data_IF_830493288923
#
_entry.id   IF_830493288923
#
_cell.length_a   1.000
_cell.length_b   1.000
_cell.length_c   1.000
_cell.angle_alpha   90.00
_cell.angle_beta   90.00
_cell.angle_gamma   90.00
#
_symmetry.space_group_name_H-M   'P 1'
#
loop_
_entity.id
_entity.type
_entity.pdbx_description
1 polymer ?
#
# COMPACT_ATOMS: atom_id res chain seq x y z
N UNK A 1 4.67 -1.64 -20.74
CA UNK A 1 6.11 -2.09 -20.48
C UNK A 1 6.98 -2.07 -21.59
N UNK A 2 8.15 -1.48 -22.24
CA UNK A 2 8.84 -1.44 -23.08
C UNK A 2 9.89 -2.50 -22.77
N UNK A 3 10.51 -3.03 -23.62
CA UNK A 3 11.53 -4.05 -23.89
C UNK A 3 12.98 -4.67 -22.81
N UNK A 4 13.02 -2.89 -22.49
CA UNK A 4 14.42 -2.34 -21.62
C UNK A 4 14.28 -2.57 -19.95
N UNK A 5 12.85 -2.83 -19.34
CA UNK A 5 12.32 -2.64 -18.07
C UNK A 5 12.34 -4.73 -17.89
N UNK A 6 12.32 -5.47 -19.10
CA UNK A 6 11.93 -6.91 -19.05
C UNK A 6 13.29 -7.37 -18.84
N UNK A 7 14.70 -6.48 -19.38
CA UNK A 7 15.78 -7.01 -19.30
C UNK A 7 16.45 -7.23 -17.84
N UNK A 8 15.87 -5.96 -17.17
CA UNK A 8 16.76 -5.79 -15.66
C UNK A 8 16.10 -7.02 -14.74
N UNK A 9 15.13 -7.45 -15.20
CA UNK A 9 14.51 -8.55 -14.14
C UNK A 9 14.10 -9.43 -14.50
N UNK A 10 14.83 -10.20 -15.78
CA UNK A 10 14.91 -11.64 -16.25
C UNK A 10 16.30 -12.45 -15.75
N UNK A 11 17.66 -11.34 -15.06
CA UNK A 11 18.48 -12.18 -14.26
C UNK A 11 18.82 -11.57 -13.21
N UNK A 12 17.14 -11.53 -12.35
CA UNK A 12 17.91 -10.70 -10.87
C UNK A 12 17.34 -11.96 -10.21
N UNK A 13 18.88 -12.51 -9.68
CA UNK A 13 18.82 -13.11 -8.00
C UNK A 13 17.36 -13.05 -7.16
N UNK A 14 17.26 -14.21 -6.72
CA UNK A 14 16.03 -14.48 -5.69
C UNK A 14 17.01 -13.92 -4.42
N UNK A 15 16.08 -12.70 -4.02
CA UNK A 15 16.44 -12.27 -2.60
C UNK A 15 16.30 -13.44 -1.89
N UNK A 16 16.88 -13.19 -0.99
CA UNK A 16 16.88 -14.65 0.44
C UNK A 16 16.51 -13.18 1.51
N UNK A 17 15.60 -14.03 2.56
CA UNK A 17 15.16 -13.78 3.75
C UNK A 17 16.13 -12.52 4.69
N UNK A 18 16.96 -12.53 4.44
CA UNK A 18 18.08 -11.73 5.34
C UNK A 18 18.67 -10.41 4.50
N UNK A 19 18.36 -10.77 3.41
CA UNK A 19 18.85 -9.39 2.38
C UNK A 19 16.98 -8.31 1.83
N UNK A 20 16.11 -9.12 2.02
CA UNK A 20 15.36 -8.21 2.07
C UNK A 20 14.77 -7.19 3.03
N UNK A 21 14.78 -5.85 2.78
CA UNK A 21 14.18 -4.19 3.47
C UNK A 21 12.87 -5.31 4.11
N UNK A 22 12.24 -5.55 3.18
CA UNK A 22 10.61 -5.49 4.20
C UNK A 22 10.67 -6.57 4.89
N UNK A 23 11.34 -7.57 5.37
CA UNK A 23 11.98 -8.78 6.17
C UNK A 23 12.54 -7.92 7.20
N UNK A 24 13.24 -7.12 6.80
CA UNK A 24 14.02 -5.92 7.77
C UNK A 24 13.09 -5.26 8.81
N UNK A 25 12.15 -4.45 7.88
CA UNK A 25 10.61 -4.00 8.75
C UNK A 25 10.13 -4.84 9.14
N UNK A 26 9.59 -5.81 9.09
CA UNK A 26 8.73 -6.90 9.79
C UNK A 26 9.55 -7.58 10.35
N UNK A 27 10.61 -7.40 11.08
CA UNK A 27 11.63 -8.04 11.90
C UNK A 27 11.84 -6.69 13.34
N UNK A 28 11.34 -5.56 13.08
CA UNK A 28 12.15 -4.28 13.40
C UNK A 28 13.14 -3.88 12.99
N UNK A 29 14.41 -4.47 12.26
CA UNK A 29 15.80 -3.77 12.13
C UNK A 29 15.84 -2.70 11.14
N UNK A 30 14.86 -2.80 10.23
CA UNK A 30 14.74 -1.07 9.75
C UNK A 30 13.44 -0.45 10.00
N UNK A 31 13.64 1.03 10.64
CA UNK A 31 12.31 2.04 10.71
C UNK A 31 11.41 1.88 9.49
N UNK A 32 9.91 1.82 9.80
CA UNK A 32 9.01 2.50 8.73
C UNK A 32 7.86 3.09 9.86
N UNK A 33 7.10 3.73 8.83
CA UNK A 33 5.79 4.32 9.43
C UNK A 33 4.56 3.49 9.50
N UNK A 34 4.54 2.39 10.03
CA UNK A 34 3.20 1.74 10.12
C UNK A 34 2.25 1.98 10.35
N UNK A 35 1.46 1.80 9.39
CA UNK A 35 -0.37 2.03 9.40
C UNK A 35 -1.01 0.77 10.09
N UNK A 36 -0.57 -0.55 10.25
CA UNK A 36 -1.33 -1.77 10.60
C UNK A 36 -0.04 -3.25 10.90
N UNK A 37 -0.56 -3.73 11.52
CA UNK A 37 -0.16 -4.73 12.15
C UNK A 37 -1.08 -5.94 12.53
N UNK A 38 -0.77 -7.11 12.30
CA UNK A 38 -1.27 -8.38 12.73
C UNK A 38 -0.28 -9.55 12.54
N UNK A 39 -0.59 -10.76 13.03
CA UNK A 39 0.22 -11.88 13.38
C UNK A 39 0.90 -12.44 11.58
N UNK A 40 -0.20 -12.27 10.40
CA UNK A 40 0.52 -12.83 9.61
C UNK A 40 0.54 -11.20 8.18
N UNK A 41 0.49 -10.04 8.85
CA UNK A 41 -0.04 -9.06 7.68
C UNK A 41 0.84 -7.34 8.62
N UNK A 42 1.18 -6.99 7.50
CA UNK A 42 1.91 -5.42 8.19
C UNK A 42 1.92 -4.57 7.28
N UNK A 43 1.38 -3.21 7.40
CA UNK A 43 1.56 -2.43 6.26
C UNK A 43 1.77 -0.75 7.02
N UNK A 44 2.32 -0.05 5.60
CA UNK A 44 3.15 0.84 6.06
C UNK A 44 3.62 1.66 5.01
N UNK A 45 3.79 3.28 5.65
CA UNK A 45 3.66 4.62 4.07
C UNK A 45 5.06 4.02 3.04
N UNK A 46 4.65 3.74 2.39
CA UNK A 46 6.13 3.76 1.30
C UNK A 46 6.78 5.29 0.96
N UNK A 47 7.93 4.92 1.10
CA UNK A 47 9.18 5.91 1.57
C UNK A 47 9.11 7.23 0.01
N UNK A 48 8.63 6.26 -1.12
CA UNK A 48 8.76 7.27 -1.74
C UNK A 48 7.54 7.04 -2.73
N UNK A 49 6.41 7.60 -2.26
CA UNK A 49 5.06 7.87 -2.23
C UNK A 49 4.30 8.16 -4.14
N UNK A 50 3.90 7.58 -4.73
CA UNK A 50 3.51 7.74 -5.73
C UNK A 50 2.06 8.88 -5.69
N UNK A 51 1.66 8.78 -4.59
CA UNK A 51 0.30 9.81 -3.98
C UNK A 51 0.75 10.00 -2.59
N UNK A 52 0.38 11.27 -1.83
CA UNK A 52 -0.19 11.06 -0.53
C UNK A 52 -0.74 10.40 0.18
N UNK A 53 -0.40 9.47 0.96
CA UNK A 53 -1.27 8.32 1.68
C UNK A 53 -1.39 6.87 0.87
N UNK A 54 0.19 6.71 0.15
CA UNK A 54 0.65 5.80 -0.54
C UNK A 54 0.92 4.99 0.52
N UNK A 55 0.27 3.44 0.37
CA UNK A 55 1.13 2.40 1.36
C UNK A 55 1.04 1.10 1.02
N UNK A 56 2.46 0.58 1.66
CA UNK A 56 2.56 -1.15 1.35
C UNK A 56 1.81 -2.37 1.91
N UNK A 57 0.99 -3.17 1.71
CA UNK A 57 0.82 -4.02 2.21
C UNK A 57 1.28 -5.41 2.13
N UNK A 58 2.64 -5.68 3.15
CA UNK A 58 3.04 -6.81 3.08
C UNK A 58 2.84 -8.28 4.07
N UNK A 59 2.90 -9.06 3.37
CA UNK A 59 3.28 -10.63 4.44
C UNK A 59 4.00 -10.72 5.45
N UNK A 60 3.88 -11.14 6.79
CA UNK A 60 5.17 -11.02 7.77
C UNK A 60 6.29 -11.81 6.69
N UNK A 61 5.72 -13.10 6.57
CA UNK A 61 6.62 -13.81 6.17
C UNK A 61 7.28 -13.50 4.52
N UNK A 62 8.33 -14.09 4.63
CA UNK A 62 8.54 -13.58 3.37
C UNK A 62 8.16 -14.55 2.54
N UNK A 63 7.54 -13.87 1.16
CA UNK A 63 6.99 -14.65 -0.26
C UNK A 63 7.23 -14.00 -1.37
N UNK A 64 7.66 -14.22 -2.35
CA UNK A 64 8.32 -13.44 -3.53
C UNK A 64 7.37 -13.07 -4.22
N UNK A 65 6.01 -13.74 -4.59
CA UNK A 65 4.82 -13.26 -5.05
C UNK A 65 3.54 -13.95 -4.55
N UNK A 66 2.48 -13.68 -5.00
CA UNK A 66 1.25 -14.24 -4.52
C UNK A 66 0.76 -15.34 -4.73
N UNK A 67 1.26 -15.92 -5.25
CA UNK A 67 1.03 -17.52 -5.47
C UNK A 67 2.10 -18.55 -4.68
N UNK A 68 2.63 -17.91 -4.17
CA UNK A 68 3.32 -18.82 -2.58
C UNK A 68 2.75 -18.32 -1.49
N UNK A 69 1.75 -17.25 -1.19
CA UNK A 69 0.76 -17.36 -0.11
C UNK A 69 -0.26 -18.96 0.05
N UNK A 70 0.18 -19.71 1.17
CA UNK A 70 -0.56 -20.47 1.44
C UNK A 70 -1.99 -20.26 1.77
N UNK A 71 -3.15 -21.38 1.01
CA UNK A 71 -4.55 -21.07 1.58
C UNK A 71 -5.06 -21.79 2.19
N UNK A 72 -4.41 -22.95 2.70
CA UNK A 72 -4.76 -23.60 3.52
C UNK A 72 -3.35 -24.32 4.52
N UNK A 73 -3.52 -24.07 5.94
CA UNK A 73 -2.44 -24.06 7.19
C UNK A 73 -1.71 -25.44 6.96
N UNK A 74 -0.85 -25.37 7.29
CA UNK A 74 0.00 -26.46 6.55
C UNK A 74 0.44 -27.62 7.86
N UNK A 75 -0.15 -26.77 9.05
CA UNK A 75 -0.01 -27.47 10.27
C UNK A 75 -0.87 -28.36 10.99
N UNK A 76 -1.69 -29.04 9.95
CA UNK A 76 -2.55 -29.57 10.38
C UNK A 76 -3.83 -29.68 11.71
N UNK A 77 -3.98 -27.97 11.62
CA UNK A 77 -4.99 -27.46 12.48
C UNK A 77 -6.20 -27.72 11.60
N UNK A 78 -6.98 -27.77 12.97
CA UNK A 78 -8.56 -28.63 12.52
C UNK A 78 -8.76 -27.66 10.85
N UNK A 79 -9.97 -28.28 11.00
CA UNK A 79 -11.27 -27.59 9.67
C UNK A 79 -11.67 -26.69 10.54
N UNK A 80 -10.92 -25.11 10.36
CA UNK A 80 -11.86 -24.01 10.74
C UNK A 80 -11.14 -22.70 10.98
N UNK A 81 -9.81 -22.76 10.92
CA UNK A 81 -9.17 -21.56 10.85
C UNK A 81 -8.25 -21.38 9.69
N UNK A 82 -8.81 -19.86 9.60
CA UNK A 82 -8.27 -18.95 8.70
C UNK A 82 -7.05 -19.32 7.89
N UNK A 83 -6.53 -19.20 6.41
CA UNK A 83 -5.23 -19.56 6.16
C UNK A 83 -4.37 -18.61 5.96
N UNK A 84 -2.98 -18.56 6.20
CA UNK A 84 -2.46 -17.30 5.94
C UNK A 84 -2.35 -16.52 4.53
N UNK A 85 -2.93 -16.70 3.20
CA UNK A 85 -3.54 -16.00 2.64
C UNK A 85 -4.72 -15.47 2.93
N UNK A 86 -5.91 -15.75 3.85
CA UNK A 86 -7.04 -15.52 4.14
C UNK A 86 -6.87 -14.26 5.28
N UNK A 87 -5.99 -14.17 6.06
CA UNK A 87 -5.57 -13.30 6.87
C UNK A 87 -4.93 -12.35 6.22
N UNK A 88 -3.30 -12.60 5.46
CA UNK A 88 -3.57 -12.01 5.23
C UNK A 88 -4.13 -10.60 4.07
N UNK A 89 -5.30 -11.48 3.27
CA UNK A 89 -6.47 -10.74 2.25
C UNK A 89 -7.16 -9.42 3.21
N UNK A 90 -7.67 -10.39 4.53
CA UNK A 90 -8.10 -9.55 5.69
C UNK A 90 -7.14 -8.12 6.10
N UNK A 91 -6.17 -8.69 6.08
CA UNK A 91 -5.22 -7.29 6.64
C UNK A 91 -5.75 -6.02 5.52
N UNK A 92 -5.25 -6.57 3.95
CA UNK A 92 -5.70 -5.33 2.75
C UNK A 92 -6.53 -5.07 2.54
N UNK A 93 -7.61 -5.65 2.89
CA UNK A 93 -9.04 -5.09 3.17
C UNK A 93 -9.10 -4.15 4.09
N UNK A 94 -8.89 -4.91 4.92
CA UNK A 94 -8.84 -3.71 6.52
C UNK A 94 -7.98 -2.10 5.76
N UNK A 95 -6.95 -2.19 5.93
CA UNK A 95 -5.68 -1.31 5.18
C UNK A 95 -6.53 -0.77 4.38
N UNK A 96 -6.89 -1.23 3.15
CA UNK A 96 -8.07 -0.33 2.26
C UNK A 96 -9.06 0.59 2.29
N UNK A 97 -9.38 -0.04 3.38
CA UNK A 97 -10.77 1.02 4.28
C UNK A 97 -9.98 2.32 4.92
N UNK A 98 -9.32 1.57 6.26
CA UNK A 98 -8.67 2.98 6.61
C UNK A 98 -7.97 4.26 5.98
N UNK A 99 -7.26 3.68 4.97
CA UNK A 99 -6.78 4.66 3.93
C UNK A 99 -7.64 5.42 3.23
N UNK A 100 -8.66 4.88 3.02
CA UNK A 100 -9.97 5.64 2.08
C UNK A 100 -10.48 7.01 3.45
N UNK A 101 -10.89 6.06 4.76
CA UNK A 101 -11.40 6.77 5.60
C UNK A 101 -10.71 7.89 6.20
N UNK A 102 -8.98 7.49 6.53
CA UNK A 102 -8.49 8.51 6.69
C UNK A 102 -8.12 9.93 5.82
N UNK A 103 -8.40 9.44 4.09
CA UNK A 103 -8.13 10.44 3.23
C UNK A 103 -9.69 10.85 3.11
N UNK A 104 -10.70 10.63 3.41
CA UNK A 104 -11.81 11.02 3.17
C UNK A 104 -12.03 10.71 1.70
N UNK A 105 -11.67 9.73 0.86
CA UNK A 105 -11.80 9.64 -0.46
C UNK A 105 -11.27 8.06 -0.94
N UNK A 106 -12.18 7.11 -0.84
CA UNK A 106 -12.33 6.08 -0.97
C UNK A 106 -11.73 5.39 -2.95
N UNK A 107 -11.28 6.84 -3.70
CA UNK A 107 -10.84 6.27 -5.01
C UNK A 107 -9.45 6.11 -4.49
N UNK A 108 -9.23 4.39 -4.60
CA UNK A 108 -8.10 3.94 -4.46
C UNK A 108 -7.53 3.10 -5.34
N UNK A 109 -6.57 2.85 -5.70
CA UNK A 109 -6.21 1.69 -6.64
C UNK A 109 -5.04 1.04 -6.22
N UNK A 110 -5.35 0.05 -5.90
CA UNK A 110 -4.81 -1.67 -5.72
C UNK A 110 -4.29 -2.10 -6.75
N UNK A 111 -2.87 -2.27 -6.45
CA UNK A 111 -1.63 -2.85 -7.80
C UNK A 111 -0.73 -3.82 -6.91
N UNK A 112 -0.38 -4.74 -7.38
CA UNK A 112 0.59 -5.64 -7.17
C UNK A 112 1.53 -5.67 -8.58
N UNK A 113 2.90 -5.50 -8.41
CA UNK A 113 3.80 -5.84 -9.12
C UNK A 113 4.04 -7.70 -8.97
N UNK A 114 4.05 -8.41 -10.21
CA UNK A 114 4.70 -9.39 -9.43
C UNK A 114 6.09 -9.69 -10.87
N UNK A 115 7.06 -10.66 -10.47
CA UNK A 115 8.40 -11.04 -10.91
C UNK A 115 8.90 -9.49 -11.97
N UNK A 116 7.86 -9.35 -12.90
CA UNK A 116 8.12 -7.83 -13.28
C UNK A 116 7.61 -6.57 -12.90
N UNK A 117 8.32 -5.50 -12.60
CA UNK A 117 8.31 -4.38 -12.16
C UNK A 117 8.49 -4.53 -10.77
N UNK A 118 8.64 -5.18 -10.37
CA UNK A 118 8.55 -5.89 -8.82
C UNK A 118 10.15 -5.47 -8.16
N UNK A 119 10.50 -4.12 -7.71
CA UNK A 119 11.91 -4.17 -6.97
C UNK A 119 11.96 -4.43 -5.78
N UNK A 120 11.24 -4.82 -5.33
CA UNK A 120 11.51 -5.37 -3.65
C UNK A 120 10.72 -6.98 -3.93
N UNK A 121 11.60 -8.10 -3.68
CA UNK A 121 11.19 -9.21 -4.27
C UNK A 121 10.88 -9.65 -2.76
N UNK A 122 9.69 -9.44 -2.20
CA UNK A 122 9.11 -9.87 -1.29
C UNK A 122 7.91 -8.72 -1.73
N UNK A 123 6.21 -10.21 -1.64
CA UNK A 123 4.91 -9.68 -1.92
C UNK A 123 4.76 -8.35 -1.09
N UNK A 124 4.29 -7.70 -2.29
CA UNK A 124 3.80 -6.27 -1.38
C UNK A 124 2.50 -5.86 -2.26
N UNK A 125 1.26 -5.28 -1.69
CA UNK A 125 0.50 -4.52 -2.28
C UNK A 125 0.23 -2.72 -2.26
N UNK A 126 0.45 -2.10 -3.19
CA UNK A 126 0.51 -0.70 -3.49
C UNK A 126 -1.19 -0.31 -3.44
N UNK A 127 -1.71 0.47 -1.97
CA UNK A 127 -2.67 1.02 -1.95
C UNK A 127 -2.49 2.77 -2.62
N UNK A 128 -2.89 2.99 -3.35
CA UNK A 128 -2.58 4.14 -3.78
C UNK A 128 -3.70 4.99 -4.32
N UNK A 129 -3.83 6.57 -3.39
CA UNK A 129 -4.91 7.00 -3.02
C UNK A 129 -5.28 7.99 -4.57
N UNK A 130 -6.47 8.31 -5.08
CA UNK A 130 -6.78 8.67 -6.65
C UNK A 130 -5.82 10.19 -6.93
N UNK A 131 -5.37 10.03 -8.32
CA UNK A 131 -5.26 12.16 -8.14
C UNK A 131 -6.33 12.39 -7.49
N UNK A 132 -6.15 14.14 -6.91
CA UNK A 132 -7.34 15.15 -6.90
C UNK A 132 -8.15 15.36 -7.86
N UNK A 133 -9.79 15.44 -7.65
CA UNK A 133 -10.48 15.90 -8.42
C UNK A 133 -10.10 17.37 -9.66
N UNK A 134 -10.38 17.65 -10.68
CA UNK A 134 -10.56 18.72 -11.13
C UNK A 134 -11.21 20.13 -10.32
N UNK A 135 -10.50 21.29 -9.94
CA UNK A 135 -10.83 21.75 -9.14
C UNK A 135 -11.18 21.93 -7.58
N UNK A 136 -10.94 20.31 -7.07
CA UNK A 136 -11.04 20.31 -5.67
C UNK A 136 -9.37 20.66 -5.41
N UNK A 137 -10.02 21.42 -4.44
CA UNK A 137 -8.56 22.38 -3.30
C UNK A 137 -8.16 21.12 -2.57
N UNK A 138 -6.75 20.31 -2.51
CA UNK A 138 -6.79 19.60 -1.53
C UNK A 138 -6.72 19.55 -0.15
N UNK A 139 -7.16 19.63 0.53
CA UNK A 139 -7.88 19.68 2.10
C UNK A 139 -6.85 20.03 2.79
N UNK A 140 -6.53 21.00 3.54
CA UNK A 140 -5.58 21.67 4.15
C UNK A 140 -4.26 21.32 5.27
N UNK A 141 -3.44 21.03 4.73
CA UNK A 141 -2.51 21.98 5.98
C UNK A 141 -0.24 21.70 5.32
N UNK A 142 -0.57 22.56 4.40
CA UNK A 142 1.04 23.00 4.75
C UNK A 142 1.52 24.42 4.48
N UNK A 143 1.64 24.78 5.21
CA UNK A 143 1.69 26.32 5.29
C UNK A 143 3.45 26.43 5.21
N UNK A 144 3.62 27.33 3.73
CA UNK A 144 4.60 28.04 3.81
C UNK A 144 4.23 28.52 2.14
N UNK A 145 4.69 30.33 2.09
CA UNK A 145 4.72 31.33 1.42
C UNK A 145 4.37 31.28 -0.25
N UNK A 146 3.53 31.57 -0.77
CA UNK A 146 4.34 32.32 -1.67
C UNK A 146 5.47 32.98 -3.26
N UNK A 147 5.13 32.39 -4.07
CA UNK A 147 5.42 33.39 -5.42
C UNK A 147 4.68 33.07 -6.74
N UNK A 148 4.57 34.36 -6.98
CA UNK A 148 2.97 35.03 -7.60
C UNK A 148 3.23 34.61 -9.46
N UNK A 149 2.83 33.51 -10.32
CA UNK A 149 2.73 34.45 -11.85
C UNK A 149 1.40 33.72 -12.31
N UNK A 150 1.06 35.08 -12.98
CA UNK A 150 -0.46 34.76 -14.23
C UNK A 150 -0.10 33.82 -14.79
N UNK A 151 -1.49 33.90 -15.74
CA UNK A 151 -1.87 32.34 -16.50
C UNK A 151 -1.74 32.37 -18.01
N UNK A 152 -0.90 31.15 -18.79
CA UNK A 152 -0.93 31.40 -19.82
C UNK A 152 -2.19 30.72 -20.64
N UNK A 153 -2.89 30.86 -21.53
CA UNK A 153 -4.09 30.68 -22.48
C UNK A 153 -3.17 29.19 -22.74
N UNK A 154 -3.96 28.28 -22.74
CA UNK A 154 -4.68 26.80 -23.07
C UNK A 154 -4.70 26.72 -24.37
N UNK A 155 -4.17 25.70 -25.24
CA UNK A 155 -4.23 24.82 -26.47
C UNK A 155 -4.17 22.83 -25.37
N UNK A 156 -5.18 22.57 -26.19
CA UNK A 156 -5.44 20.76 -25.50
C UNK A 156 -3.85 19.98 -26.10
N UNK A 157 -3.45 19.32 -25.38
CA UNK A 157 -2.08 18.72 -25.51
C UNK A 157 -2.45 17.61 -26.16
N UNK A 158 -1.57 17.28 -27.29
CA UNK A 158 -1.92 16.13 -28.29
C UNK A 158 -1.61 14.96 -27.27
N UNK A 159 -2.64 13.56 -27.71
CA UNK A 159 -2.54 12.75 -27.56
C UNK A 159 -1.19 12.01 -26.80
N UNK A 160 -0.87 12.51 -25.12
CA UNK A 160 0.48 12.01 -24.70
C UNK A 160 0.52 10.08 -24.84
N UNK A 161 1.37 9.94 -24.72
CA UNK A 161 2.02 8.97 -24.89
C UNK A 161 1.88 8.62 -22.84
N UNK A 162 1.54 7.49 -23.07
CA UNK A 162 1.02 6.93 -21.55
C UNK A 162 2.40 6.70 -20.29
N UNK A 163 3.51 6.79 -21.10
CA UNK A 163 4.82 6.87 -20.45
C UNK A 163 5.39 7.54 -19.35
N UNK A 164 4.83 9.37 -19.33
CA UNK A 164 5.03 10.15 -18.18
C UNK A 164 4.81 9.50 -17.06
N UNK A 165 3.69 8.99 -16.83
CA UNK A 165 2.77 8.54 -15.80
C UNK A 165 3.42 7.51 -15.32
N UNK A 166 4.58 6.81 -15.23
CA UNK A 166 5.34 5.75 -14.39
C UNK A 166 6.67 6.24 -13.94
N UNK A 167 6.79 8.08 -13.88
CA UNK A 167 8.24 7.99 -13.51
C UNK A 167 8.44 9.72 -13.69
N UNK A 168 7.41 10.51 -13.14
CA UNK A 168 7.85 11.48 -12.48
C UNK A 168 8.75 11.24 -11.29
N UNK A 169 9.73 11.73 -11.08
CA UNK A 169 10.50 12.04 -9.67
C UNK A 169 9.59 12.42 -8.57
N UNK A 170 9.96 10.91 -8.04
CA UNK A 170 8.95 11.02 -7.24
C UNK A 170 9.37 11.43 -5.98
N UNK A 171 9.51 12.70 -4.79
CA UNK A 171 10.21 13.33 -3.93
C UNK A 171 10.26 12.07 -2.71
N UNK A 172 10.85 12.17 -2.19
CA UNK A 172 10.77 11.39 -0.64
C UNK A 172 9.72 12.16 0.40
N UNK A 173 9.06 11.34 0.99
CA UNK A 173 8.48 11.91 1.99
C UNK A 173 9.21 12.07 3.42
N UNK A 174 8.24 13.50 3.35
CA UNK A 174 9.13 14.28 5.02
C UNK A 174 8.59 13.37 6.14
N UNK A 175 9.47 12.99 6.81
CA UNK A 175 9.40 12.39 8.19
C UNK A 175 8.30 12.88 9.09
N UNK A 176 8.22 14.17 9.19
CA UNK A 176 7.28 14.65 10.07
C UNK A 176 6.03 14.39 9.61
N UNK A 177 6.08 14.80 8.26
CA UNK A 177 4.48 14.50 7.54
C UNK A 177 4.00 12.84 7.24
N UNK A 178 5.13 11.86 7.32
CA UNK A 178 4.74 10.48 7.27
C UNK A 178 4.59 10.34 8.59
N UNK A 179 4.96 10.47 9.90
CA UNK A 179 4.68 10.44 11.16
C UNK A 179 3.37 10.98 11.16
N UNK A 180 2.70 12.05 11.00
CA UNK A 180 1.29 12.53 11.34
C UNK A 180 0.02 11.49 10.51
N UNK A 181 0.40 11.74 9.45
CA UNK A 181 -0.08 10.85 7.99
C UNK A 181 -0.27 9.12 8.89
N UNK A 182 0.59 8.88 8.89
CA UNK A 182 0.49 7.40 9.40
C UNK A 182 -0.25 7.10 11.01
N UNK A 183 -0.05 8.38 11.55
CA UNK A 183 -0.84 8.53 13.01
C UNK A 183 -2.48 8.44 12.90
N UNK A 184 -2.66 9.09 11.09
CA UNK A 184 -4.19 9.29 10.67
C UNK A 184 -4.46 8.60 10.49
N UNK A 185 -3.86 7.42 9.58
CA UNK A 185 -4.48 6.15 8.99
C UNK A 185 -4.33 4.86 9.76
N UNK A 186 -3.11 4.87 11.13
CA UNK A 186 -3.40 4.09 11.99
C UNK A 186 -5.28 4.06 12.66
N UNK A 187 -5.34 5.39 12.92
CA UNK A 187 -6.69 5.69 14.03
C UNK A 187 -8.01 5.16 12.98
N UNK A 188 -7.73 5.37 11.94
CA UNK A 188 -8.45 5.00 10.90
C UNK A 188 -8.83 3.14 10.67
N UNK A 189 -8.10 3.20 10.85
CA UNK A 189 -7.67 1.54 10.54
C UNK A 189 -8.33 0.90 12.01
N UNK A 190 -7.89 1.47 12.85
CA UNK A 190 -8.04 0.79 14.63
C UNK A 190 -9.51 1.29 14.77
N UNK A 191 -10.21 1.36 13.88
CA UNK A 191 -11.81 2.16 13.66
C UNK A 191 -12.60 0.40 12.91
N UNK A 192 -11.65 0.54 11.65
CA UNK A 192 -12.18 -0.31 11.15
C UNK A 192 -12.17 -1.96 11.50
N UNK A 193 -11.01 -1.85 12.18
CA UNK A 193 -10.99 -3.50 12.61
C UNK A 193 -11.84 -3.46 13.82
N UNK A 194 -11.86 -2.40 15.05
CA UNK A 194 -13.75 -2.42 16.04
C UNK A 194 -14.75 -2.75 15.24
N UNK A 195 -15.06 -2.24 14.03
CA UNK A 195 -16.07 -2.03 13.49
C UNK A 195 -16.59 -3.95 12.68
N UNK A 196 -15.29 -4.25 11.97
CA UNK A 196 -15.45 -5.84 11.84
C UNK A 196 -15.36 -6.76 12.60
N UNK A 197 -14.76 -6.33 13.87
CA UNK A 197 -14.90 -7.19 15.10
C UNK A 197 -16.26 -7.45 15.89
N UNK A 198 -16.96 -6.00 16.11
CA UNK A 198 -18.41 -5.62 16.17
C UNK A 198 -19.20 -6.55 15.66
N UNK A 199 -19.14 -6.43 14.49
CA UNK A 199 -20.29 -7.65 13.15
C UNK A 199 -20.05 -8.94 13.63
N UNK A 200 -18.83 -9.28 13.62
CA UNK A 200 -18.20 -10.61 14.06
C UNK A 200 -18.91 -11.35 15.32
N UNK A 201 -18.85 -10.57 16.69
CA UNK A 201 -19.38 -10.67 17.67
C UNK A 201 -21.02 -10.60 17.69
N UNK A 202 -21.58 -9.86 16.67
CA UNK A 202 -23.39 -9.36 17.16
C UNK A 202 -23.88 -10.16 16.03
N UNK A 203 -23.86 -11.19 15.41
CA UNK A 203 -24.57 -12.27 15.10
C UNK A 203 -24.92 -13.39 14.90
N UNK A 204 -25.91 -14.07 14.86
CA UNK A 204 -25.84 -16.01 14.73
C UNK A 204 -26.60 -15.66 13.19
N UNK A 205 -26.70 -15.16 12.12
CA UNK A 205 -26.75 -15.49 10.83
C UNK A 205 -26.16 -14.64 9.87
N UNK A 206 -25.27 -15.11 9.40
CA UNK A 206 -24.14 -15.13 8.32
C UNK A 206 -23.80 -16.19 7.83
N UNK A 207 -24.49 -17.13 7.39
CA UNK A 207 -24.86 -18.31 6.21
C UNK A 207 -25.20 -18.21 5.30
N UNK A 208 -24.75 -17.52 4.09
CA UNK A 208 -25.01 -17.79 3.09
C UNK A 208 -24.20 -18.62 2.22
#
# INVERSE_FOLDING_TARGET
MTTFTLSSFRDRPLQGRDDCTFCQIASGSQPAHLVYESERCLAFLDILPIRRGHVLVVPRRHVDNLAALSVVESNGSKTGEAGEAEEFIRGLVVVTRGVGKALEDDRLQIITNQVYGQVVPHLHFHIVPAPPLPGSTPSLSSSTASSRTSPKKETPPPQRSLLPLIGHGRDELDDDEAVELARQIRAAVDEVVKEETARRTGGPDAKL
#
